data_IF_668131332872
#
_entry.id   IF_668131332872
#
_cell.length_a   1.000
_cell.length_b   1.000
_cell.length_c   1.000
_cell.angle_alpha   90.00
_cell.angle_beta   90.00
_cell.angle_gamma   90.00
#
_symmetry.space_group_name_H-M   'P 1'
#
loop_
_entity.id
_entity.type
_entity.pdbx_description
1 polymer ?
#
# COMPACT_ATOMS: atom_id res chain seq x y z
N UNK A 1 -59.08 15.81 19.20
CA UNK A 1 -58.14 15.77 18.49
C UNK A 1 -57.29 15.39 19.20
N UNK A 2 -56.69 14.17 18.44
CA UNK A 2 -55.44 13.08 18.88
C UNK A 2 -54.39 13.94 17.66
N UNK A 3 -53.57 14.96 18.80
CA UNK A 3 -51.81 15.13 18.12
C UNK A 3 -50.85 13.92 18.34
N UNK A 4 -50.76 13.47 17.17
CA UNK A 4 -49.78 12.31 16.94
C UNK A 4 -48.74 13.20 16.55
N UNK A 5 -47.50 12.97 17.38
CA UNK A 5 -46.10 13.83 17.72
C UNK A 5 -45.11 13.06 16.68
N UNK A 6 -45.05 14.13 15.41
CA UNK A 6 -44.50 13.75 14.28
C UNK A 6 -42.82 13.39 15.18
N UNK A 7 -42.35 12.68 15.88
CA UNK A 7 -41.00 12.65 16.07
C UNK A 7 -40.43 12.32 14.33
N UNK A 8 -39.24 13.26 14.25
CA UNK A 8 -39.00 12.83 12.87
C UNK A 8 -37.87 11.61 13.67
N UNK A 9 -38.21 10.41 13.33
CA UNK A 9 -37.27 9.28 13.51
C UNK A 9 -36.23 9.63 12.24
N UNK A 10 -35.16 10.11 12.90
CA UNK A 10 -33.73 10.05 11.63
C UNK A 10 -33.53 8.75 11.14
N UNK A 11 -34.02 8.73 10.32
CA UNK A 11 -33.58 7.07 9.26
C UNK A 11 -32.53 6.82 9.33
N UNK A 12 -31.79 6.20 10.22
CA UNK A 12 -30.64 5.58 10.40
C UNK A 12 -30.35 5.18 9.16
N UNK A 13 -29.31 5.84 8.03
CA UNK A 13 -29.36 5.91 6.81
C UNK A 13 -28.17 3.78 6.83
N UNK A 14 -29.08 3.17 6.56
CA UNK A 14 -28.40 1.36 6.54
C UNK A 14 -27.53 1.61 5.44
N UNK A 15 -25.91 1.99 6.36
CA UNK A 15 -24.57 1.32 5.43
C UNK A 15 -24.66 0.15 5.71
N UNK A 16 -25.08 -0.09 4.22
CA UNK A 16 -24.34 -0.91 3.29
C UNK A 16 -23.31 -1.06 3.14
N UNK A 17 -22.49 -2.08 3.61
CA UNK A 17 -21.04 -2.26 3.98
C UNK A 17 -20.59 -1.87 2.81
N UNK A 18 -20.23 -1.33 2.21
CA UNK A 18 -19.84 -1.14 0.43
C UNK A 18 -18.40 -1.73 0.78
N UNK A 19 -18.09 -3.29 0.60
CA UNK A 19 -16.72 -4.09 0.65
C UNK A 19 -15.95 -2.82 0.00
N UNK A 20 -15.84 -2.46 -1.40
CA UNK A 20 -15.17 -2.06 -2.80
C UNK A 20 -15.05 -0.76 -1.55
N UNK A 21 -15.61 0.24 -1.45
CA UNK A 21 -15.02 1.04 -0.64
C UNK A 21 -14.05 1.20 0.25
N UNK A 22 -14.33 -0.06 1.23
CA UNK A 22 -13.75 -0.58 2.35
C UNK A 22 -12.25 -1.37 1.90
N UNK A 23 -11.99 -1.86 0.71
CA UNK A 23 -11.31 -2.57 0.06
C UNK A 23 -10.11 -1.11 -0.63
N UNK A 24 -10.98 -0.32 -1.00
CA UNK A 24 -10.33 0.91 -1.73
C UNK A 24 -9.96 1.81 -0.98
N UNK A 25 -10.13 1.91 0.51
CA UNK A 25 -9.72 2.97 1.64
C UNK A 25 -8.36 2.13 2.29
N UNK A 26 -8.43 0.63 2.39
CA UNK A 26 -7.87 -0.04 3.08
C UNK A 26 -6.58 -0.72 2.42
N UNK A 27 -6.71 -1.09 1.30
CA UNK A 27 -5.80 -2.08 0.68
C UNK A 27 -5.02 -1.12 -1.19
N UNK A 28 -5.90 -0.65 -1.69
CA UNK A 28 -5.82 0.41 -2.79
C UNK A 28 -4.64 1.55 -2.68
N UNK A 29 -5.13 2.07 -1.60
CA UNK A 29 -4.17 3.70 -0.87
C UNK A 29 -3.00 3.30 -0.64
N UNK A 30 -2.85 2.38 0.27
CA UNK A 30 -1.04 2.37 0.99
C UNK A 30 -0.79 1.32 -0.31
N UNK A 31 -1.51 0.14 -0.93
CA UNK A 31 -0.32 -0.34 -2.15
C UNK A 31 0.03 0.76 -3.28
N UNK A 32 -0.84 2.03 -3.83
CA UNK A 32 -0.56 3.08 -4.35
C UNK A 32 0.82 3.76 -3.92
N UNK A 33 0.19 4.10 -2.67
CA UNK A 33 2.09 4.67 -1.78
C UNK A 33 2.80 4.16 -1.89
N UNK A 34 2.95 2.73 -1.39
CA UNK A 34 3.82 1.83 -1.28
C UNK A 34 4.69 1.86 -2.53
N UNK A 35 4.04 1.57 -3.80
CA UNK A 35 4.28 1.17 -4.84
C UNK A 35 5.72 2.14 -5.27
N UNK A 36 5.44 3.35 -4.66
CA UNK A 36 6.09 4.58 -5.42
C UNK A 36 7.79 4.55 -4.31
N UNK A 37 7.26 3.96 -3.23
CA UNK A 37 8.84 3.61 -2.51
C UNK A 37 9.33 2.69 -2.98
N UNK A 38 8.28 1.19 -3.44
CA UNK A 38 9.29 0.27 -4.02
C UNK A 38 10.24 0.39 -5.66
N UNK A 39 9.57 1.62 -6.38
CA UNK A 39 9.83 1.91 -7.16
C UNK A 39 11.46 2.39 -7.18
N UNK A 40 11.16 3.68 -6.38
CA UNK A 40 12.29 4.31 -6.00
C UNK A 40 13.57 3.74 -4.99
N UNK A 41 13.48 2.74 -4.47
CA UNK A 41 13.98 1.80 -3.92
C UNK A 41 15.28 0.66 -5.36
N UNK A 42 14.23 0.20 -6.51
CA UNK A 42 14.10 -0.74 -7.23
C UNK A 42 15.45 0.14 -8.38
N UNK A 43 14.75 1.91 -8.69
CA UNK A 43 15.60 2.59 -9.24
C UNK A 43 17.17 2.82 -8.77
N UNK A 44 17.03 3.03 -7.01
CA UNK A 44 18.54 2.37 -6.12
C UNK A 44 19.43 1.25 -7.17
N UNK A 45 18.81 0.07 -6.50
CA UNK A 45 19.26 -0.93 -7.21
C UNK A 45 19.81 -1.04 -8.21
N UNK A 46 19.51 -0.41 -9.02
CA UNK A 46 19.58 -0.49 -10.74
C UNK A 46 20.95 0.10 -10.55
N UNK A 47 20.90 1.40 -9.83
CA UNK A 47 21.92 2.63 -10.08
C UNK A 47 23.11 2.16 -9.71
N UNK A 48 22.61 1.59 -8.16
CA UNK A 48 23.92 0.53 -7.45
C UNK A 48 24.57 -0.39 -8.45
N UNK A 49 24.03 -1.45 -9.28
CA UNK A 49 24.43 -2.26 -9.98
C UNK A 49 25.38 -1.54 -11.17
N UNK A 50 24.70 -0.53 -12.01
CA UNK A 50 25.28 0.13 -13.09
C UNK A 50 26.64 1.25 -12.34
N UNK A 51 27.03 1.29 -11.35
CA UNK A 51 28.09 1.83 -10.75
C UNK A 51 28.91 1.27 -10.38
N UNK A 52 28.80 0.09 -9.91
CA UNK A 52 29.49 -1.56 -9.59
C UNK A 52 30.54 -1.77 -11.01
N UNK A 53 29.32 -1.89 -12.46
CA UNK A 53 29.36 -2.18 -13.48
C UNK A 53 30.58 -0.78 -13.92
N UNK A 54 30.03 0.62 -13.76
CA UNK A 54 31.16 1.57 -14.01
C UNK A 54 32.71 1.14 -13.34
N UNK A 55 33.08 1.05 -12.31
CA UNK A 55 33.89 0.71 -11.34
C UNK A 55 35.06 -0.52 -12.11
N UNK A 56 34.36 -0.97 -12.51
CA UNK A 56 35.00 -2.63 -12.72
C UNK A 56 35.11 -3.82 -12.44
N UNK A 57 34.15 -3.04 -10.74
CA UNK A 57 33.92 -4.85 -10.32
C UNK A 57 33.35 -5.77 -10.93
N UNK A 58 32.56 -5.87 -12.12
CA UNK A 58 31.71 -6.63 -12.66
C UNK A 58 31.76 -6.20 -14.48
N UNK A 59 32.48 -7.64 -14.67
CA UNK A 59 32.48 -7.63 -16.47
C UNK A 59 31.43 -7.42 -16.98
N UNK A 60 29.98 -7.57 -16.76
CA UNK A 60 28.89 -7.15 -17.40
C UNK A 60 27.69 -6.79 -16.72
N UNK A 61 27.17 -5.57 -16.81
CA UNK A 61 25.85 -5.02 -16.12
C UNK A 61 24.43 -6.35 -16.61
N UNK A 62 24.25 -6.94 -15.41
CA UNK A 62 23.27 -8.24 -15.38
C UNK A 62 22.33 -7.66 -14.02
N UNK A 63 21.11 -7.56 -14.16
CA UNK A 63 20.11 -7.24 -13.45
C UNK A 63 19.30 -8.83 -13.21
N UNK A 64 19.71 -8.73 -11.48
CA UNK A 64 19.86 -10.58 -11.75
C UNK A 64 17.71 -11.03 -11.13
N UNK A 65 17.06 -11.91 -11.51
CA UNK A 65 16.23 -12.10 -11.13
C UNK A 65 16.13 -11.78 -9.66
N UNK A 66 16.80 -12.27 -8.98
CA UNK A 66 17.33 -12.55 -7.28
C UNK A 66 17.07 -10.93 -6.93
N UNK A 67 17.64 -10.16 -7.27
CA UNK A 67 18.11 -9.16 -7.07
C UNK A 67 16.46 -8.14 -6.97
N UNK A 68 15.58 -8.50 -7.86
CA UNK A 68 13.86 -8.25 -8.50
C UNK A 68 13.45 -8.39 -7.27
N UNK A 69 13.35 -10.14 -6.81
CA UNK A 69 12.86 -10.70 -5.79
C UNK A 69 13.24 -10.62 -4.43
N UNK A 70 14.06 -9.66 -4.54
CA UNK A 70 14.70 -9.14 -2.82
C UNK A 70 13.78 -7.68 -2.57
N UNK A 71 14.17 -6.88 -3.95
CA UNK A 71 12.91 -5.46 -3.55
C UNK A 71 11.63 -5.94 -3.47
N UNK A 72 11.37 -6.47 -3.96
CA UNK A 72 9.64 -7.13 -4.17
C UNK A 72 9.69 -7.46 -2.62
N UNK A 73 9.95 -8.45 -1.91
CA UNK A 73 10.16 -9.23 -0.77
C UNK A 73 10.75 -7.86 0.09
N UNK A 74 11.20 -7.28 -0.09
CA UNK A 74 10.73 -5.96 0.98
C UNK A 74 9.72 -4.97 0.86
N UNK A 75 9.17 -4.81 -0.49
CA UNK A 75 7.98 -3.81 -0.40
C UNK A 75 7.01 -4.65 -0.06
N UNK A 76 6.93 -6.23 0.26
CA UNK A 76 5.98 -6.43 0.63
C UNK A 76 6.07 -6.73 1.99
N UNK A 77 7.38 -6.57 2.66
CA UNK A 77 7.35 -6.46 4.22
C UNK A 77 6.95 -5.33 4.65
N UNK A 78 7.00 -4.67 4.25
CA UNK A 78 7.04 -2.86 4.58
C UNK A 78 5.64 -2.79 4.55
N UNK A 79 4.99 -3.13 3.36
CA UNK A 79 3.41 -3.27 2.85
C UNK A 79 3.07 -3.59 4.31
N UNK A 80 3.08 -4.66 4.54
CA UNK A 80 2.22 -6.13 5.70
C UNK A 80 2.46 -5.25 7.03
N UNK A 81 3.82 -4.62 7.45
CA UNK A 81 3.65 -3.63 8.45
C UNK A 81 2.86 -2.59 8.52
N UNK A 82 2.96 -1.69 7.04
CA UNK A 82 2.34 -0.97 7.52
C UNK A 82 0.59 -1.11 7.40
N UNK A 83 0.23 -1.90 6.81
CA UNK A 83 -1.19 -1.94 6.82
C UNK A 83 -1.68 -2.93 8.31
N UNK A 84 -0.62 -3.61 8.84
CA UNK A 84 -1.00 -3.63 10.66
C UNK A 84 -1.03 -2.47 11.50
N UNK A 85 0.29 -1.50 11.05
CA UNK A 85 0.04 -0.15 11.40
C UNK A 85 -1.22 1.06 11.13
N UNK A 86 -1.78 0.48 9.94
CA UNK A 86 -2.83 1.75 9.79
C UNK A 86 -4.31 0.58 10.17
N UNK A 87 -4.18 -0.25 10.48
CA UNK A 87 -5.56 -1.19 11.12
C UNK A 87 -5.29 -1.10 12.52
N UNK A 88 -4.23 -0.42 13.34
CA UNK A 88 -3.90 -0.52 14.50
C UNK A 88 -4.44 0.89 15.19
N UNK A 89 -3.81 1.72 14.34
CA UNK A 89 -4.22 3.48 14.47
C UNK A 89 -5.52 4.17 14.21
N UNK A 90 -6.33 2.97 12.83
CA UNK A 90 -7.67 3.38 13.06
C UNK A 90 -8.55 2.46 13.85
N UNK A 91 -9.21 2.86 14.90
CA UNK A 91 -9.82 2.49 15.90
C UNK A 91 -11.22 1.91 15.76
N UNK A 92 -11.41 0.68 15.28
CA UNK A 92 -12.48 0.15 15.95
C UNK A 92 -13.51 0.52 17.19
#
# INVERSE_FOLDING_TARGET
MRGVVLTKIRVEKESKINFGILFQKYMLVPLSRGFLGYLSFFILLIISKYLGFLIGNRASFQIDYTDFLLSLLGFVFIFVVKLRETTKGGVL
#
